data_IF_868598744625
#
_entry.id   IF_868598744625
#
_cell.length_a   1.000
_cell.length_b   1.000
_cell.length_c   1.000
_cell.angle_alpha   90.00
_cell.angle_beta   90.00
_cell.angle_gamma   90.00
#
_symmetry.space_group_name_H-M   'P 1'
#
loop_
_entity.id
_entity.type
_entity.pdbx_description
1 polymer ?
#
# COMPACT_ATOMS: atom_id res chain seq x y z
N UNK A 1 3.71 12.85 -0.16
CA UNK A 1 4.65 12.28 -0.65
C UNK A 1 6.10 12.11 0.27
N UNK A 2 6.24 12.63 1.32
CA UNK A 2 7.86 11.87 1.85
C UNK A 2 7.10 11.06 2.96
N UNK A 3 5.93 10.74 3.25
CA UNK A 3 5.20 9.65 4.27
C UNK A 3 5.39 8.62 3.06
N UNK A 4 4.77 8.61 1.74
CA UNK A 4 4.50 7.47 0.65
C UNK A 4 6.35 6.78 0.57
N UNK A 5 7.64 7.67 0.40
CA UNK A 5 9.05 7.24 -0.17
C UNK A 5 9.38 6.70 1.26
N UNK A 6 9.08 7.32 2.58
CA UNK A 6 9.31 6.57 3.48
C UNK A 6 8.49 5.36 3.84
N UNK A 7 7.35 4.80 3.22
CA UNK A 7 7.13 3.49 3.44
C UNK A 7 7.68 2.57 2.38
N UNK A 8 8.10 2.84 1.90
CA UNK A 8 8.72 2.60 0.08
C UNK A 8 10.06 2.18 0.67
N UNK A 9 10.85 2.89 1.39
CA UNK A 9 12.11 3.03 1.96
C UNK A 9 12.07 1.88 2.61
N UNK A 10 11.06 1.79 3.96
CA UNK A 10 10.89 0.77 4.78
C UNK A 10 11.01 -0.17 4.35
N UNK A 11 9.77 -0.82 3.70
CA UNK A 11 9.82 -1.77 3.03
C UNK A 11 10.99 -2.78 2.00
N UNK A 12 11.83 -1.50 1.12
CA UNK A 12 12.51 -2.05 0.29
C UNK A 12 13.82 -2.76 1.34
N UNK A 13 13.95 -1.96 2.84
CA UNK A 13 15.26 -2.32 3.30
C UNK A 13 14.88 -3.44 4.16
N UNK A 14 13.60 -3.84 4.17
CA UNK A 14 12.85 -5.39 4.90
C UNK A 14 13.11 -6.41 4.47
N UNK A 15 12.76 -6.51 2.95
CA UNK A 15 12.92 -7.59 1.90
C UNK A 15 14.31 -7.68 1.40
N UNK A 16 15.50 -6.71 1.61
CA UNK A 16 16.33 -6.90 1.66
C UNK A 16 17.18 -7.60 2.55
N UNK A 17 16.67 -7.34 4.43
CA UNK A 17 17.02 -7.95 5.07
C UNK A 17 16.39 -9.64 4.64
N UNK A 18 14.76 -9.49 4.46
CA UNK A 18 14.52 -11.21 3.99
C UNK A 18 15.37 -12.05 3.51
N UNK A 19 15.88 -11.34 1.86
CA UNK A 19 16.35 -11.84 1.03
C UNK A 19 18.27 -11.95 1.33
N UNK A 20 18.08 -11.57 2.70
CA UNK A 20 19.73 -11.55 3.09
C UNK A 20 19.70 -12.89 3.87
N UNK A 21 18.78 -12.68 4.64
CA UNK A 21 18.62 -13.95 5.80
C UNK A 21 18.33 -15.48 5.10
N UNK A 22 17.61 -15.46 3.73
CA UNK A 22 17.28 -16.24 2.99
C UNK A 22 18.52 -17.20 3.04
N UNK A 23 18.86 -16.26 1.96
CA UNK A 23 20.57 -16.18 1.14
C UNK A 23 21.52 -17.12 2.01
N UNK A 24 21.59 -16.17 3.63
CA UNK A 24 22.49 -17.16 4.58
C UNK A 24 22.16 -18.27 5.02
N UNK A 25 20.76 -19.03 5.08
CA UNK A 25 20.06 -19.96 5.39
C UNK A 25 20.36 -21.01 4.25
N UNK A 26 20.25 -20.76 2.98
CA UNK A 26 20.36 -21.88 2.17
C UNK A 26 21.60 -22.00 2.28
N UNK A 27 22.55 -21.15 2.31
CA UNK A 27 24.35 -21.55 2.84
C UNK A 27 24.72 -22.40 3.68
N UNK A 28 24.17 -22.06 4.78
CA UNK A 28 24.23 -22.67 6.04
C UNK A 28 23.95 -24.16 6.06
N UNK A 29 22.50 -24.52 6.11
CA UNK A 29 22.24 -25.62 6.55
C UNK A 29 22.13 -26.87 5.35
N UNK A 30 22.14 -27.53 5.15
CA UNK A 30 22.20 -28.85 4.38
C UNK A 30 21.10 -29.47 4.64
N UNK A 31 20.11 -29.26 6.01
CA UNK A 31 19.11 -30.40 6.32
C UNK A 31 17.60 -29.08 5.90
N UNK A 32 16.58 -29.03 4.95
CA UNK A 32 15.47 -28.50 5.17
C UNK A 32 14.78 -28.65 6.62
N UNK A 33 14.74 -29.34 7.29
CA UNK A 33 14.15 -29.60 8.35
C UNK A 33 14.74 -28.64 9.75
N UNK A 34 16.52 -28.53 9.78
CA UNK A 34 16.90 -27.21 10.36
C UNK A 34 16.51 -25.68 10.49
N UNK A 35 15.66 -25.68 8.96
CA UNK A 35 15.55 -24.02 8.99
C UNK A 35 14.44 -23.48 9.74
N UNK A 36 13.97 -23.85 10.64
CA UNK A 36 12.82 -22.87 10.66
C UNK A 36 12.71 -21.89 11.01
N UNK A 37 12.08 -20.50 11.37
CA UNK A 37 12.36 -19.69 11.25
C UNK A 37 11.88 -19.45 12.79
N UNK A 38 12.76 -18.77 13.68
CA UNK A 38 12.06 -17.88 14.68
C UNK A 38 11.06 -17.10 15.06
N UNK A 39 10.03 -16.92 15.82
CA UNK A 39 8.64 -16.05 15.42
C UNK A 39 8.78 -14.77 15.17
N UNK A 40 10.05 -14.30 16.32
CA UNK A 40 9.92 -13.00 16.25
C UNK A 40 10.57 -12.24 14.58
N UNK A 41 11.72 -13.04 14.32
CA UNK A 41 12.22 -12.60 12.84
C UNK A 41 10.97 -12.91 11.78
N UNK A 42 9.92 -13.03 12.11
CA UNK A 42 8.46 -13.31 11.40
C UNK A 42 8.04 -12.24 11.33
N UNK A 43 7.89 -11.35 12.55
CA UNK A 43 7.78 -10.59 12.66
C UNK A 43 8.57 -8.99 12.44
N UNK A 44 9.79 -9.27 12.54
CA UNK A 44 10.55 -7.99 11.92
C UNK A 44 10.16 -8.04 10.25
N UNK A 45 10.15 -9.24 9.39
CA UNK A 45 10.29 -9.46 8.35
C UNK A 45 8.56 -8.82 7.68
N UNK A 46 7.42 -9.30 8.31
CA UNK A 46 6.07 -9.52 7.38
C UNK A 46 5.58 -7.92 8.48
N UNK A 47 5.90 -7.37 9.16
CA UNK A 47 5.35 -6.25 10.04
C UNK A 47 5.47 -5.05 8.61
N UNK A 48 6.53 -4.49 8.46
CA UNK A 48 7.23 -3.61 7.09
C UNK A 48 6.50 -3.61 5.96
N UNK A 49 5.68 -4.99 5.60
CA UNK A 49 4.63 -5.37 4.66
C UNK A 49 3.24 -4.64 4.65
N UNK A 50 2.95 -5.30 6.17
CA UNK A 50 1.64 -5.09 6.20
C UNK A 50 1.61 -3.11 6.14
N UNK A 51 2.54 -2.23 7.32
CA UNK A 51 2.54 -0.96 7.44
C UNK A 51 2.51 -0.42 5.87
N UNK A 52 3.45 -1.46 4.72
CA UNK A 52 3.21 -0.55 3.74
C UNK A 52 1.86 -0.92 2.80
N UNK A 53 1.07 -2.06 3.09
CA UNK A 53 -0.24 -2.60 1.91
C UNK A 53 -1.33 -1.61 2.52
N UNK A 54 -1.23 -1.47 3.63
CA UNK A 54 -2.34 -0.76 4.64
C UNK A 54 -2.21 1.32 4.31
N UNK A 55 -0.96 0.91 4.65
CA UNK A 55 -0.43 2.58 4.62
C UNK A 55 -0.27 3.56 3.35
N UNK A 56 -0.07 2.28 2.00
CA UNK A 56 0.10 2.90 0.77
C UNK A 56 -1.31 3.17 0.59
N UNK A 57 -2.29 2.82 -0.11
CA UNK A 57 -3.39 3.18 0.12
C UNK A 57 -4.29 4.36 0.69
N UNK A 58 -3.81 4.84 2.18
CA UNK A 58 -4.34 5.82 2.96
C UNK A 58 -3.61 6.89 2.33
N UNK A 59 -2.63 6.78 2.25
CA UNK A 59 -1.50 8.02 1.83
C UNK A 59 -2.02 8.75 0.53
N UNK A 60 -2.26 7.76 -0.74
CA UNK A 60 -2.54 8.13 -1.58
C UNK A 60 -4.65 8.39 -1.82
N UNK A 61 -5.04 8.37 -0.76
CA UNK A 61 -6.38 8.77 -0.62
C UNK A 61 -6.58 10.39 -0.03
N UNK A 62 -5.36 10.54 1.14
CA UNK A 62 -4.47 11.97 1.25
C UNK A 62 -4.60 12.65 0.68
N UNK A 63 -3.52 12.56 -0.58
CA UNK A 63 -3.04 12.69 -1.50
C UNK A 63 -4.35 13.63 -2.31
N UNK A 64 -4.77 12.63 -2.74
CA UNK A 64 -6.01 12.69 -3.61
C UNK A 64 -7.04 13.48 -3.32
N UNK A 65 -7.29 13.69 -1.89
CA UNK A 65 -8.04 14.53 -0.92
C UNK A 65 -7.45 16.05 -1.42
N UNK A 66 -5.93 16.19 -0.98
CA UNK A 66 -5.15 17.21 -0.99
C UNK A 66 -5.30 18.10 -2.40
N UNK A 67 -5.13 17.05 -3.56
CA UNK A 67 -5.23 17.72 -5.00
C UNK A 67 -6.73 17.95 -5.12
N UNK A 68 -7.61 17.17 -4.61
CA UNK A 68 -9.17 17.78 -5.10
C UNK A 68 -9.73 18.92 -3.87
N UNK A 69 -8.72 19.73 -3.04
CA UNK A 69 -8.97 20.71 -2.47
C UNK A 69 -8.05 21.66 -3.18
N UNK A 70 -6.86 21.48 -3.50
CA UNK A 70 -5.87 21.99 -4.82
C UNK A 70 -6.68 23.33 -5.92
N UNK A 71 -7.38 22.02 -6.32
CA UNK A 71 -8.50 22.18 -7.78
C UNK A 71 -9.35 22.76 -7.45
N UNK A 72 -10.84 22.22 -6.49
CA UNK A 72 -11.81 22.69 -6.24
C UNK A 72 -12.11 24.36 -4.92
N UNK A 73 -11.10 24.14 -4.28
CA UNK A 73 -11.20 24.65 -3.10
C UNK A 73 -10.13 25.81 -2.82
N UNK A 74 -9.50 26.68 -3.70
CA UNK A 74 -8.17 27.09 -4.12
C UNK A 74 -8.17 27.75 -2.75
N UNK A 75 -9.29 28.93 -2.38
CA UNK A 75 -8.67 29.53 -1.41
C UNK A 75 -8.48 28.88 -0.06
N UNK A 76 -9.32 27.54 0.03
CA UNK A 76 -9.12 27.37 1.76
C UNK A 76 -7.90 25.97 1.43
N UNK A 77 -7.41 25.99 0.44
CA UNK A 77 -6.20 25.30 0.49
C UNK A 77 -5.24 26.16 0.42
N UNK A 78 -4.72 27.14 0.13
CA UNK A 78 -3.68 28.10 0.25
C UNK A 78 -3.68 28.60 1.60
N UNK A 79 -4.95 28.76 2.50
CA UNK A 79 -4.89 29.18 4.07
C UNK A 79 -4.71 27.99 5.08
N UNK A 80 -4.99 26.44 4.98
CA UNK A 80 -5.12 25.44 5.44
C UNK A 80 -4.25 24.40 5.51
N UNK A 81 -3.76 24.46 3.86
CA UNK A 81 -3.24 22.90 3.32
C UNK A 81 -1.88 22.71 3.87
N UNK A 82 -1.12 23.15 4.30
CA UNK A 82 -0.34 22.28 5.61
C UNK A 82 -0.71 21.62 6.66
N UNK A 83 -1.25 21.98 7.43
CA UNK A 83 -2.42 21.85 8.33
C UNK A 83 -3.41 20.69 7.84
N UNK A 84 -3.65 19.96 6.65
CA UNK A 84 -4.30 19.51 6.00
C UNK A 84 -3.33 18.53 6.18
N UNK A 85 -2.59 18.15 5.75
CA UNK A 85 -1.17 17.21 5.21
C UNK A 85 -1.11 16.53 6.68
N UNK A 86 -0.42 17.70 7.53
CA UNK A 86 -0.06 16.88 9.27
C UNK A 86 -1.49 16.32 9.52
N UNK A 87 -2.71 16.74 9.50
CA UNK A 87 -3.96 16.00 10.54
C UNK A 87 -3.74 14.58 9.69
N UNK A 88 -3.71 15.00 8.00
CA UNK A 88 -4.13 13.31 7.46
C UNK A 88 -2.93 12.48 7.76
N UNK A 89 -2.23 12.99 7.56
CA UNK A 89 -0.86 12.15 7.80
C UNK A 89 -0.54 11.24 9.45
N UNK A 90 -1.31 12.24 10.17
CA UNK A 90 -1.60 11.74 11.74
C UNK A 90 -2.56 10.95 11.74
N UNK A 91 -3.55 10.67 10.95
CA UNK A 91 -4.45 9.89 10.58
C UNK A 91 -4.00 8.23 10.18
N UNK A 92 -3.62 8.55 8.95
CA UNK A 92 -3.26 7.60 8.16
C UNK A 92 -1.93 6.63 8.99
N UNK A 93 -1.10 7.22 9.53
CA UNK A 93 0.29 6.22 10.66
C UNK A 93 -0.70 5.88 12.08
N UNK A 94 -1.12 6.95 12.66
CA UNK A 94 -2.39 5.93 13.74
C UNK A 94 -3.49 4.90 13.10
N UNK A 95 -4.43 4.49 12.33
CA UNK A 95 -4.43 3.49 11.39
C UNK A 95 -3.75 2.73 11.02
N UNK A 96 -2.37 2.75 10.87
CA UNK A 96 -1.88 2.00 10.62
C UNK A 96 -1.04 1.26 11.93
N UNK A 97 -0.78 1.98 12.58
CA UNK A 97 -0.54 1.97 13.95
C UNK A 97 -0.97 0.33 14.96
N UNK A 98 -2.49 0.77 14.90
CA UNK A 98 -3.98 0.38 15.56
C UNK A 98 -3.61 -1.17 14.62
N UNK A 99 -3.78 -1.08 13.29
CA UNK A 99 -3.61 -2.78 12.58
C UNK A 99 -2.65 -3.19 13.06
N UNK A 100 -1.33 -3.05 12.95
CA UNK A 100 -0.19 -3.48 12.99
C UNK A 100 -0.61 -4.10 15.39
N UNK A 101 -0.88 -3.51 15.79
CA UNK A 101 -1.25 -4.07 16.79
C UNK A 101 -2.44 -4.78 17.05
N UNK A 102 -2.94 -5.00 16.53
CA UNK A 102 -4.49 -5.56 16.31
C UNK A 102 -3.64 -7.32 15.45
N UNK A 103 -3.03 -6.92 14.36
CA UNK A 103 -2.02 -8.07 14.31
C UNK A 103 -1.21 -9.02 15.14
N UNK A 104 -0.62 -8.08 15.58
CA UNK A 104 0.31 -8.63 16.76
C UNK A 104 -0.11 -9.16 17.82
N UNK A 105 -1.59 -8.69 18.58
CA UNK A 105 -2.06 -9.00 19.47
C UNK A 105 -2.66 -10.72 18.98
N UNK A 106 -3.39 -10.38 18.03
CA UNK A 106 -4.25 -11.48 17.33
C UNK A 106 -2.99 -12.71 17.01
N UNK A 107 -2.00 -11.92 16.79
CA UNK A 107 -1.15 -13.45 16.43
C UNK A 107 -0.13 -14.31 18.03
N UNK A 108 -0.10 -13.52 19.52
CA UNK A 108 0.11 -13.79 20.01
C UNK A 108 -0.90 -14.94 21.03
N UNK A 109 -2.35 -14.49 20.66
CA UNK A 109 -3.46 -15.13 21.26
C UNK A 109 -3.02 -16.96 20.51
N UNK A 110 -2.88 -17.00 19.53
CA UNK A 110 -2.53 -18.33 18.53
C UNK A 110 -1.29 -19.16 19.08
N UNK A 111 -1.30 -19.60 20.58
CA UNK A 111 0.04 -20.29 21.20
C UNK A 111 0.48 -21.46 20.21
N UNK A 112 -0.16 -22.18 19.69
CA UNK A 112 -0.41 -23.54 19.02
C UNK A 112 0.50 -23.32 17.88
N UNK A 113 0.44 -21.75 17.46
CA UNK A 113 1.46 -21.93 15.74
C UNK A 113 2.41 -20.72 15.72
N UNK A 114 2.41 -19.95 16.60
CA UNK A 114 3.09 -18.55 17.08
C UNK A 114 4.22 -18.72 18.45
N UNK A 115 3.37 -19.88 19.07
CA UNK A 115 4.50 -20.89 20.32
C UNK A 115 5.82 -21.72 19.58
N UNK A 116 5.98 -21.74 18.43
CA UNK A 116 6.94 -22.39 17.80
C UNK A 116 7.38 -22.07 16.79
N UNK A 117 9.29 -22.61 16.59
CA UNK A 117 9.70 -21.36 15.40
C UNK A 117 8.97 -22.56 13.91
N UNK A 118 8.79 -21.31 12.90
CA UNK A 118 7.68 -21.69 11.93
C UNK A 118 8.14 -21.96 10.44
N UNK A 119 7.84 -22.85 9.59
CA UNK A 119 8.47 -22.99 7.84
C UNK A 119 8.04 -22.27 7.49
N UNK A 120 7.51 -21.49 7.49
CA UNK A 120 6.82 -19.96 6.36
C UNK A 120 6.54 -19.25 7.33
N UNK A 121 6.67 -18.01 6.56
CA UNK A 121 6.46 -16.40 7.20
C UNK A 121 5.12 -15.52 6.84
N UNK A 122 4.20 -16.49 7.89
CA UNK A 122 2.73 -15.27 7.62
C UNK A 122 2.86 -15.34 9.52
N UNK A 123 1.80 -13.71 9.24
CA UNK A 123 1.65 -13.51 10.48
C UNK A 123 -0.45 -13.73 10.42
N UNK A 124 -0.63 -14.58 9.92
CA UNK A 124 -2.13 -14.78 9.24
C UNK A 124 -2.21 -15.95 10.59
N UNK A 125 -3.65 -15.95 11.34
CA UNK A 125 -4.12 -16.34 11.95
C UNK A 125 -5.39 -17.10 12.03
N UNK A 126 -5.68 -17.59 12.64
CA UNK A 126 -7.38 -17.96 12.49
C UNK A 126 -8.51 -17.20 13.43
N UNK A 127 -7.53 -16.33 14.51
CA UNK A 127 -8.43 -15.20 14.68
C UNK A 127 -8.52 -14.01 13.81
N UNK A 128 -7.11 -13.39 12.99
CA UNK A 128 -6.88 -12.53 11.97
C UNK A 128 -7.52 -12.78 10.60
N UNK A 129 -7.47 -13.92 9.87
CA UNK A 129 -7.16 -14.17 8.61
C UNK A 129 -8.72 -13.33 8.00
N UNK A 130 -9.73 -13.42 8.49
CA UNK A 130 -10.87 -12.64 8.23
C UNK A 130 -11.10 -11.59 7.65
N UNK A 131 -10.70 -11.01 9.06
CA UNK A 131 -10.67 -9.38 8.92
C UNK A 131 -9.25 -8.75 7.69
N UNK A 132 -8.29 -9.52 7.85
CA UNK A 132 -7.13 -9.18 6.56
C UNK A 132 -7.46 -9.29 5.04
N UNK A 133 -8.64 -10.24 4.93
CA UNK A 133 -9.39 -10.29 3.69
C UNK A 133 -10.33 -9.17 3.66
N UNK A 134 -11.00 -9.32 4.46
CA UNK A 134 -12.10 -7.92 4.40
C UNK A 134 -10.82 -6.40 4.38
N UNK A 135 -9.77 -6.36 5.43
CA UNK A 135 -9.12 -4.92 4.83
C UNK A 135 -8.67 -5.02 3.21
N UNK A 136 -7.72 -6.10 3.16
CA UNK A 136 -7.72 -5.95 1.27
C UNK A 136 -8.80 -5.87 0.68
N UNK A 137 -9.84 -6.35 0.56
CA UNK A 137 -10.79 -5.89 -0.25
C UNK A 137 -11.54 -4.01 -0.21
N UNK A 138 -11.30 -4.00 1.22
CA UNK A 138 -11.51 -2.49 1.65
C UNK A 138 -10.42 -1.79 0.74
N UNK A 139 -9.28 -2.09 1.20
CA UNK A 139 -8.49 -1.05 0.12
C UNK A 139 -8.23 -0.97 -1.28
N UNK A 140 -8.31 -2.02 -1.65
CA UNK A 140 -8.65 -2.53 -3.04
C UNK A 140 -9.86 -1.32 -3.74
N UNK A 141 -10.88 -1.57 -2.97
CA UNK A 141 -11.83 -0.57 -3.31
C UNK A 141 -11.42 0.95 -3.23
N UNK A 142 -11.23 1.38 -2.18
CA UNK A 142 -10.61 2.80 -2.04
C UNK A 142 -9.37 2.98 -2.84
N UNK A 143 -8.42 2.34 -3.48
CA UNK A 143 -7.53 2.22 -4.62
C UNK A 143 -7.99 2.66 -5.99
N UNK A 144 -9.37 1.82 -6.64
CA UNK A 144 -9.93 2.10 -7.60
C UNK A 144 -10.71 3.46 -7.77
N UNK A 145 -11.32 3.63 -6.11
CA UNK A 145 -12.10 4.95 -5.93
C UNK A 145 -11.08 6.43 -6.30
N UNK A 146 -9.66 5.94 -5.78
CA UNK A 146 -8.78 6.68 -5.96
C UNK A 146 -8.08 7.26 -7.69
N UNK A 147 -8.28 6.05 -8.25
CA UNK A 147 -7.87 6.28 -9.82
C UNK A 147 -9.08 7.06 -10.31
N UNK A 148 -10.21 6.80 -10.42
CA UNK A 148 -11.09 7.48 -10.98
C UNK A 148 -11.23 8.37 -10.36
N UNK A 149 -11.03 9.04 -9.42
CA UNK A 149 -10.84 10.70 -8.90
C UNK A 149 -9.87 11.06 -9.47
N UNK A 150 -8.44 11.11 -9.82
CA UNK A 150 -7.17 11.78 -9.88
C UNK A 150 -8.01 11.65 -11.24
N UNK A 151 -8.74 10.68 -12.37
CA UNK A 151 -8.98 10.54 -13.78
C UNK A 151 -9.93 11.83 -13.86
N UNK A 152 -10.66 11.93 -13.04
CA UNK A 152 -11.95 12.78 -12.89
C UNK A 152 -11.22 13.94 -13.07
N UNK A 153 -10.28 14.78 -12.05
CA UNK A 153 -9.64 15.71 -11.77
C UNK A 153 -8.82 16.14 -12.98
N UNK A 154 -8.35 15.22 -13.56
CA UNK A 154 -7.25 15.38 -15.03
C UNK A 154 -7.96 16.23 -16.20
N UNK A 155 -9.05 15.16 -16.08
CA UNK A 155 -10.45 15.57 -17.25
C UNK A 155 -10.94 16.73 -16.94
N UNK A 156 -11.19 17.46 -15.49
CA UNK A 156 -11.64 18.55 -15.13
C UNK A 156 -10.47 19.92 -15.30
N UNK A 157 -9.34 19.52 -15.39
CA UNK A 157 -8.56 20.42 -15.09
C UNK A 157 -7.82 21.12 -16.47
N UNK A 158 -8.12 19.67 -17.35
CA UNK A 158 -8.17 20.19 -19.06
C UNK A 158 -8.85 21.00 -19.14
N UNK A 159 -9.81 21.04 -19.09
CA UNK A 159 -11.32 21.74 -19.01
C UNK A 159 -10.98 23.40 -18.19
N UNK A 160 -10.76 23.17 -17.11
CA UNK A 160 -10.22 24.39 -16.66
C UNK A 160 -9.43 25.55 -17.43
N UNK A 161 -7.99 24.93 -17.66
CA UNK A 161 -7.20 25.14 -18.80
C UNK A 161 -7.54 26.24 -19.74
N UNK A 162 -8.66 25.29 -20.69
CA UNK A 162 -9.05 25.46 -22.14
C UNK A 162 -10.00 26.84 -21.63
N UNK A 163 -10.42 27.09 -20.56
CA UNK A 163 -11.25 28.22 -20.74
C UNK A 163 -10.90 29.15 -20.28
N UNK A 164 -9.70 28.82 -19.11
CA UNK A 164 -9.13 30.10 -18.59
C UNK A 164 -8.33 30.73 -20.11
N UNK A 165 -7.44 29.71 -21.04
CA UNK A 165 -7.39 30.59 -22.11
C UNK A 165 -7.89 31.70 -23.24
N UNK A 166 -9.76 31.10 -22.71
CA UNK A 166 -10.83 32.27 -23.38
C UNK A 166 -11.25 33.22 -22.88
N UNK A 167 -11.06 33.32 -21.44
CA UNK A 167 -10.85 34.53 -20.61
C UNK A 167 -9.14 35.11 -20.18
N UNK A 168 -9.43 35.69 -21.33
CA UNK A 168 -8.11 37.12 -20.72
C UNK A 168 -8.07 38.16 -19.93
N UNK A 169 -9.57 38.14 -19.47
CA UNK A 169 -9.66 39.60 -18.58
C UNK A 169 -9.24 38.96 -17.27
N UNK A 170 -9.38 38.36 -16.32
CA UNK A 170 -9.39 38.28 -14.75
C UNK A 170 -8.04 36.92 -14.67
N UNK A 171 -6.85 37.34 -14.90
CA UNK A 171 -5.63 36.52 -15.06
C UNK A 171 -5.03 36.77 -13.85
N UNK A 172 -4.98 35.74 -12.76
CA UNK A 172 -3.80 35.37 -11.75
C UNK A 172 -2.73 34.68 -11.76
N UNK A 173 -1.83 35.63 -11.45
CA UNK A 173 -0.45 34.59 -11.91
C UNK A 173 -0.14 33.03 -11.11
N UNK A 174 -0.10 33.57 -9.29
CA UNK A 174 -0.61 32.76 -8.41
C UNK A 174 -1.13 31.29 -8.93
N UNK A 175 -2.53 31.59 -9.61
CA UNK A 175 -3.72 30.63 -9.75
C UNK A 175 -3.00 29.54 -10.69
N UNK A 176 -2.53 30.48 -11.75
CA UNK A 176 -2.34 29.59 -12.69
C UNK A 176 -0.42 29.04 -13.00
N UNK A 177 0.01 29.01 -11.46
CA UNK A 177 1.41 28.65 -11.52
C UNK A 177 0.73 26.98 -10.57
N UNK A 178 0.10 27.64 -9.50
CA UNK A 178 -1.11 26.60 -8.95
C UNK A 178 -1.31 25.24 -9.71
N UNK A 179 -2.25 25.72 -10.95
CA UNK A 179 -2.58 24.77 -11.54
C UNK A 179 -1.66 24.16 -12.28
N UNK A 180 -0.75 24.97 -13.08
CA UNK A 180 0.46 24.21 -14.34
C UNK A 180 1.04 22.98 -13.11
N UNK A 181 1.35 23.68 -12.26
CA UNK A 181 2.06 22.58 -10.83
C UNK A 181 1.49 21.22 -10.53
N UNK A 182 0.29 21.23 -10.42
CA UNK A 182 -1.10 20.41 -10.63
C UNK A 182 -1.19 19.57 -11.32
N UNK A 183 -1.32 20.09 -12.51
CA UNK A 183 -1.81 19.11 -13.42
C UNK A 183 -0.20 18.45 -13.55
N UNK A 184 1.26 19.25 -13.98
CA UNK A 184 2.37 18.39 -13.73
C UNK A 184 2.38 17.24 -12.53
N UNK A 185 2.00 17.29 -11.82
CA UNK A 185 2.22 16.34 -10.23
C UNK A 185 0.98 15.04 -10.92
N UNK A 186 -0.12 15.84 -11.53
CA UNK A 186 -1.19 15.02 -11.77
C UNK A 186 -0.82 13.94 -12.79
N UNK A 187 -0.04 14.47 -13.46
CA UNK A 187 0.53 13.60 -14.53
C UNK A 187 1.20 12.71 -14.22
N UNK A 188 2.19 12.63 -13.17
CA UNK A 188 3.17 12.01 -12.60
C UNK A 188 2.55 11.04 -12.21
N UNK A 189 1.98 11.64 -11.52
CA UNK A 189 1.09 10.25 -10.57
C UNK A 189 0.13 9.58 -10.70
N UNK A 190 -0.31 10.19 -11.49
CA UNK A 190 -2.14 9.67 -12.14
C UNK A 190 -1.94 8.05 -12.21
N UNK A 191 -0.55 7.54 -13.49
CA UNK A 191 -0.09 6.91 -13.65
C UNK A 191 0.26 5.62 -13.02
N UNK A 192 1.42 5.81 -11.53
CA UNK A 192 1.85 5.90 -10.63
C UNK A 192 0.26 5.23 -9.68
N UNK A 193 -0.54 5.44 -9.59
CA UNK A 193 -2.09 5.14 -8.83
C UNK A 193 -2.71 4.13 -9.56
N UNK A 194 -2.49 4.54 -11.03
CA UNK A 194 -4.05 3.63 -11.67
C UNK A 194 -2.81 2.11 -11.86
N UNK A 195 -1.40 2.09 -12.20
CA UNK A 195 -0.76 0.78 -12.45
C UNK A 195 -0.64 0.19 -10.65
N UNK A 196 -0.54 0.96 -9.72
CA UNK A 196 -0.76 0.52 -8.42
C UNK A 196 -1.80 -0.28 -8.36
N UNK A 197 -2.96 0.48 -8.24
CA UNK A 197 -4.88 -0.41 -8.66
C UNK A 197 -4.99 -1.70 -9.17
N UNK A 198 -4.19 -1.33 -10.42
CA UNK A 198 -4.57 -2.84 -11.20
C UNK A 198 -3.74 -3.47 -11.12
N UNK A 199 -2.12 -3.60 -10.24
CA UNK A 199 -1.12 -5.00 -10.03
C UNK A 199 -1.94 -5.09 -8.87
N UNK A 200 -2.61 -4.37 -7.96
CA UNK A 200 -3.46 -4.86 -6.51
C UNK A 200 -4.60 -5.63 -6.91
N UNK A 201 -5.12 -5.23 -8.37
CA UNK A 201 -6.75 -5.71 -8.52
C UNK A 201 -5.90 -7.13 -8.65
N UNK A 202 -5.33 -7.36 -9.60
CA UNK A 202 -4.74 -8.35 -10.03
C UNK A 202 -3.94 -9.61 -8.99
N UNK A 203 -3.48 -9.18 -7.94
CA UNK A 203 -3.20 -9.52 -6.93
C UNK A 203 -4.51 -10.43 -6.51
N UNK A 204 -5.46 -9.24 -5.77
CA UNK A 204 -6.58 -9.71 -5.03
C UNK A 204 -7.35 -11.12 -5.66
N UNK A 205 -7.46 -10.77 -7.08
CA UNK A 205 -8.06 -11.83 -7.63
C UNK A 205 -7.04 -13.18 -8.11
N UNK A 206 -6.19 -13.12 -8.17
CA UNK A 206 -5.38 -14.69 -7.97
C UNK A 206 -4.96 -15.13 -6.53
N UNK A 207 -5.34 -14.41 -5.34
CA UNK A 207 -4.81 -14.65 -4.33
C UNK A 207 -6.48 -15.61 -4.16
N UNK A 208 -7.64 -14.71 -4.32
CA UNK A 208 -9.14 -15.59 -4.18
C UNK A 208 -9.37 -16.71 -5.14
N UNK A 209 -8.12 -16.73 -5.97
CA UNK A 209 -8.70 -18.22 -7.22
C UNK A 209 -7.51 -19.47 -6.50
N UNK A 210 -6.43 -19.11 -5.59
CA UNK A 210 -5.45 -19.85 -4.55
C UNK A 210 -6.91 -20.71 -3.20
N UNK A 211 -7.36 -19.16 -3.02
CA UNK A 211 -8.39 -19.32 -1.60
C UNK A 211 -9.71 -20.32 -1.88
N UNK A 212 -9.79 -19.83 -3.08
CA UNK A 212 -11.08 -20.93 -3.73
C UNK A 212 -10.91 -22.68 -3.97
N UNK A 213 -9.67 -22.85 -4.76
CA UNK A 213 -8.89 -24.07 -5.02
C UNK A 213 -7.84 -24.33 -3.71
N UNK A 214 -8.04 -23.97 -2.27
CA UNK A 214 -7.42 -23.99 -0.73
C UNK A 214 -6.87 -26.08 -0.78
N UNK A 215 -8.29 -26.35 -0.59
CA UNK A 215 -8.69 -27.42 -0.54
C UNK A 215 -7.94 -28.60 -1.61
N UNK A 216 -7.42 -28.35 -3.03
CA UNK A 216 -7.18 -29.14 -4.08
C UNK A 216 -5.28 -29.23 -3.41
N UNK A 217 -4.99 -27.98 -3.36
CA UNK A 217 -3.52 -27.51 -2.97
C UNK A 217 -2.74 -28.03 -1.69
N UNK A 218 -2.04 -28.69 -1.39
CA UNK A 218 -1.62 -28.73 0.06
C UNK A 218 -1.30 -27.17 0.83
N UNK A 219 -1.06 -27.36 2.25
CA UNK A 219 -0.70 -26.17 2.63
C UNK A 219 0.63 -25.82 1.98
N UNK A 220 1.57 -26.01 1.96
CA UNK A 220 3.05 -25.57 1.63
C UNK A 220 2.51 -24.73 0.36
N UNK A 221 2.22 -25.28 -0.56
CA UNK A 221 1.77 -25.18 -1.67
C UNK A 221 1.08 -24.09 -2.08
N UNK A 222 -0.19 -23.88 -1.26
CA UNK A 222 -0.88 -22.14 -1.18
C UNK A 222 0.10 -21.65 -0.13
N UNK A 223 0.67 -21.55 0.45
CA UNK A 223 1.38 -20.89 1.47
C UNK A 223 2.45 -20.06 0.38
N UNK A 224 3.34 -21.38 -0.49
CA UNK A 224 4.09 -20.69 -1.51
C UNK A 224 3.89 -19.71 -2.69
N UNK A 225 2.70 -20.48 -3.06
CA UNK A 225 1.99 -19.88 -4.06
C UNK A 225 1.60 -18.16 -3.98
N UNK A 226 1.14 -18.21 -2.60
CA UNK A 226 0.61 -16.95 -1.90
C UNK A 226 1.80 -15.96 -1.85
N UNK A 227 2.97 -16.37 -1.34
CA UNK A 227 4.38 -15.55 -1.52
C UNK A 227 5.11 -15.55 -3.11
N UNK A 228 4.47 -16.68 -3.57
CA UNK A 228 5.47 -15.70 -4.87
C UNK A 228 4.85 -14.71 -5.70
N UNK A 229 3.11 -14.91 -5.67
CA UNK A 229 2.16 -13.66 -5.96
C UNK A 229 2.46 -12.20 -5.45
N UNK A 230 2.64 -12.18 -4.26
CA UNK A 230 3.19 -11.38 -3.14
C UNK A 230 4.69 -11.07 -3.55
N UNK A 231 5.23 -11.39 -4.14
CA UNK A 231 7.33 -11.40 -4.83
C UNK A 231 6.89 -10.83 -6.00
N UNK A 232 5.94 -11.34 -7.08
CA UNK A 232 6.26 -10.82 -8.34
C UNK A 232 5.21 -9.38 -7.95
N UNK A 233 3.94 -9.06 -7.55
CA UNK A 233 3.66 -7.50 -7.00
C UNK A 233 4.58 -6.78 -6.98
N UNK A 234 5.44 -7.17 -5.74
CA UNK A 234 6.28 -6.27 -5.40
C UNK A 234 7.77 -5.75 -6.06
N UNK A 235 8.06 -6.67 -7.05
CA UNK A 235 8.81 -6.70 -8.19
C UNK A 235 8.29 -5.82 -9.08
N UNK A 236 6.77 -5.98 -9.38
CA UNK A 236 6.44 -4.87 -10.95
C UNK A 236 5.93 -3.11 -9.88
N UNK A 237 5.34 -3.27 -9.22
CA UNK A 237 5.53 -2.07 -8.21
C UNK A 237 6.87 -1.57 -7.90
N UNK A 238 7.82 -2.11 -8.36
CA UNK A 238 9.82 -1.40 -7.77
C UNK A 238 10.06 -1.12 -9.29
N UNK A 239 9.05 -0.95 -10.52
CA UNK A 239 9.44 -1.08 -11.92
C UNK A 239 9.16 0.04 -13.08
#
# INVERSE_FOLDING_TARGET
MSNVLLLYAILILANMVEYFMNFIVLFTYSDPCECLIPVWLVYLIRMPFIIYVNGSPLFHFAIMIERVLATVYVKIYENQGKIFGIISSIIAWTLVFIHCLYSYITTQMDTDTFGHPMVYLTLTTKYNSQMLIFANFFFLFLVICIAIADYYLIVRNQKIKSNFFKSATNYNLSQSYQSKQNILLMKIIFPLDFFYSFVFALFNLLANVIRYNREQYGQLFYTRTYESLTLVIFIYLNI
#
